data_IF_219052873634
#
_entry.id   IF_219052873634
#
_cell.length_a   1.000
_cell.length_b   1.000
_cell.length_c   1.000
_cell.angle_alpha   90.00
_cell.angle_beta   90.00
_cell.angle_gamma   90.00
#
_symmetry.space_group_name_H-M   'P 1'
#
loop_
_entity.id
_entity.type
_entity.pdbx_description
1 polymer ?
#
# COMPACT_ATOMS: atom_id res chain seq x y z
N UNK A 1 -1.25 3.17 -30.21
CA UNK A 1 -0.54 2.27 -28.62
C UNK A 1 -0.42 3.00 -27.55
N UNK A 2 -1.46 2.48 -26.96
CA UNK A 2 -2.12 3.16 -25.63
C UNK A 2 -0.57 3.03 -24.50
N UNK A 3 0.80 4.17 -24.57
CA UNK A 3 2.07 4.01 -23.69
C UNK A 3 1.37 3.35 -22.21
N UNK A 4 1.47 1.95 -22.02
CA UNK A 4 1.45 1.61 -20.17
C UNK A 4 2.07 2.72 -19.82
N UNK A 5 1.88 3.54 -18.72
CA UNK A 5 2.35 4.36 -17.99
C UNK A 5 3.30 3.60 -17.07
N UNK A 6 4.60 3.63 -17.53
CA UNK A 6 5.36 3.05 -16.41
C UNK A 6 4.72 3.54 -15.12
N UNK A 7 4.58 2.59 -14.40
CA UNK A 7 3.97 3.20 -13.18
C UNK A 7 5.43 3.10 -12.01
N UNK A 8 6.09 3.86 -12.47
CA UNK A 8 7.13 4.02 -11.47
C UNK A 8 6.95 4.76 -10.03
N UNK A 9 7.17 3.76 -8.94
CA UNK A 9 7.18 4.42 -7.60
C UNK A 9 7.88 5.53 -7.18
N UNK A 10 7.48 6.49 -6.90
CA UNK A 10 7.82 7.81 -6.03
C UNK A 10 8.61 7.29 -5.01
N UNK A 11 9.78 7.57 -4.79
CA UNK A 11 10.59 7.82 -3.90
C UNK A 11 9.83 8.59 -2.64
N UNK A 12 10.09 8.01 -1.45
CA UNK A 12 9.71 8.60 -0.01
C UNK A 12 8.23 8.57 0.19
N UNK A 13 7.85 7.34 -0.12
CA UNK A 13 5.66 7.48 -0.71
C UNK A 13 5.66 6.06 0.32
N UNK A 14 4.89 5.80 0.93
CA UNK A 14 4.41 4.43 1.21
C UNK A 14 3.35 4.03 0.00
N UNK A 15 3.68 2.66 -0.25
CA UNK A 15 2.48 1.64 -1.43
C UNK A 15 1.98 0.96 -0.37
N UNK A 16 0.66 0.14 -0.58
CA UNK A 16 -0.45 -0.92 -0.39
C UNK A 16 -0.81 -0.91 -1.35
N UNK A 17 -1.02 -2.48 -1.54
CA UNK A 17 -1.70 -3.34 -2.50
C UNK A 17 -3.08 -4.07 -2.33
N UNK A 18 -3.86 -3.38 -2.63
CA UNK A 18 -5.33 -3.89 -2.24
C UNK A 18 -5.32 -5.22 -3.16
N UNK A 19 -5.90 -6.47 -2.67
CA UNK A 19 -5.88 -8.02 -3.93
C UNK A 19 -6.97 -7.93 -4.27
N UNK A 20 -7.76 -7.71 -4.51
CA UNK A 20 -9.33 -7.68 -4.77
C UNK A 20 -9.64 -8.52 -6.48
N UNK A 21 -10.19 -9.07 -6.59
CA UNK A 21 -10.66 -9.77 -7.62
C UNK A 21 -11.54 -8.51 -8.66
N UNK A 22 -11.36 -8.65 -9.66
CA UNK A 22 -10.81 -8.98 -10.68
C UNK A 22 -9.35 -8.17 -10.91
N UNK A 23 -8.95 -7.19 -10.07
CA UNK A 23 -7.52 -6.04 -10.51
C UNK A 23 -7.29 -5.91 -9.08
N UNK A 24 -6.42 -6.12 -9.04
CA UNK A 24 -5.00 -5.42 -7.76
C UNK A 24 -4.67 -4.09 -7.61
N UNK A 25 -5.48 -3.43 -7.00
CA UNK A 25 -5.18 -1.82 -6.71
C UNK A 25 -4.06 -1.47 -5.94
N UNK A 26 -3.16 -1.00 -6.63
CA UNK A 26 -1.52 -0.54 -5.89
C UNK A 26 -1.90 0.91 -5.50
N UNK A 27 -2.37 1.82 -4.05
CA UNK A 27 -2.30 2.73 -3.48
C UNK A 27 -0.83 3.21 -2.90
N UNK A 28 -0.60 4.33 -3.18
CA UNK A 28 0.60 5.08 -2.33
C UNK A 28 -0.17 6.30 -1.26
N UNK A 29 0.69 6.92 -0.66
CA UNK A 29 0.47 7.75 0.70
C UNK A 29 1.97 8.22 0.74
N UNK A 30 2.04 9.76 0.67
CA UNK A 30 2.98 10.28 1.26
C UNK A 30 3.33 9.92 2.79
N UNK A 31 2.21 10.20 3.59
CA UNK A 31 2.55 9.98 4.98
C UNK A 31 2.17 8.43 5.25
N UNK A 32 3.17 8.41 6.42
CA UNK A 32 2.50 7.04 7.07
C UNK A 32 1.23 6.75 7.76
N UNK A 33 1.20 7.81 8.55
CA UNK A 33 -0.27 7.28 9.28
C UNK A 33 -1.04 7.37 8.52
N UNK A 34 -1.04 8.44 7.20
CA UNK A 34 -2.26 7.75 6.28
C UNK A 34 -2.10 6.76 5.25
N UNK A 35 -1.18 6.03 5.48
CA UNK A 35 -0.68 4.80 4.53
C UNK A 35 -1.29 3.87 6.13
N UNK A 36 -0.92 3.78 7.06
CA UNK A 36 -1.47 2.94 8.15
C UNK A 36 -2.80 2.78 8.50
N UNK A 37 -3.53 4.51 8.68
CA UNK A 37 -4.90 3.93 8.85
C UNK A 37 -5.72 3.71 6.95
N UNK A 38 -5.65 3.68 6.40
CA UNK A 38 -6.02 3.11 4.84
C UNK A 38 -5.97 1.85 5.07
N UNK A 39 -4.53 1.07 5.35
CA UNK A 39 -4.56 -0.25 5.32
C UNK A 39 -5.61 -0.86 6.54
N UNK A 40 -5.52 -0.15 7.41
CA UNK A 40 -6.59 -0.33 8.59
C UNK A 40 -7.72 -0.48 8.41
N UNK A 41 -8.30 0.49 7.51
CA UNK A 41 -9.35 0.50 7.18
C UNK A 41 -9.53 -0.51 6.24
N UNK A 42 -8.71 -0.56 5.03
CA UNK A 42 -9.23 -2.12 4.23
C UNK A 42 -9.44 -3.07 5.20
N UNK A 43 -8.31 -3.29 5.68
CA UNK A 43 -8.62 -4.63 6.80
C UNK A 43 -10.04 -4.69 7.33
N UNK A 44 -9.79 -3.72 8.03
CA UNK A 44 -11.17 -3.53 8.80
C UNK A 44 -12.61 -3.90 8.23
N UNK A 45 -12.65 -3.28 6.68
CA UNK A 45 -13.32 -3.33 5.90
C UNK A 45 -13.39 -5.18 5.09
N UNK A 46 -12.63 -5.99 5.90
CA UNK A 46 -12.84 -7.20 5.11
C UNK A 46 -12.07 -7.45 3.87
N UNK A 47 -11.73 -6.26 3.35
CA UNK A 47 -10.61 -6.46 2.04
C UNK A 47 -9.14 -7.19 2.45
N UNK A 48 -8.76 -7.88 1.09
CA UNK A 48 -7.36 -8.09 1.07
C UNK A 48 -6.23 -7.08 0.79
N UNK A 49 -5.97 -6.57 2.27
CA UNK A 49 -4.55 -5.68 1.40
C UNK A 49 -3.40 -5.62 2.37
N UNK A 50 -2.13 -5.87 1.21
CA UNK A 50 -0.84 -6.07 1.23
C UNK A 50 -0.21 -4.38 1.45
N UNK A 51 0.19 -4.42 2.67
CA UNK A 51 1.83 -3.49 2.87
C UNK A 51 2.83 -4.19 1.75
N UNK A 52 2.61 -2.81 1.05
CA UNK A 52 4.55 -3.18 0.38
C UNK A 52 5.47 -1.95 1.11
N UNK A 53 4.96 -1.16 2.26
CA UNK A 53 5.67 0.02 2.35
C UNK A 53 6.30 1.21 1.73
N UNK A 54 7.43 1.29 2.09
CA UNK A 54 8.03 2.48 1.91
C UNK A 54 8.88 2.57 0.72
N UNK A 55 8.68 3.42 -0.39
CA UNK A 55 9.52 2.97 -1.69
C UNK A 55 10.88 3.65 -1.72
N UNK A 56 12.46 3.21 -1.43
CA UNK A 56 13.57 4.15 -1.25
C UNK A 56 13.93 4.80 -2.74
N UNK A 57 12.99 4.31 -3.77
CA UNK A 57 13.48 4.35 -5.08
C UNK A 57 14.47 3.35 -5.83
N UNK A 58 14.47 2.28 -4.74
CA UNK A 58 15.31 1.18 -5.73
C UNK A 58 14.34 -0.45 -5.05
N UNK A 59 14.19 -0.29 -3.78
CA UNK A 59 13.55 -1.46 -2.86
C UNK A 59 12.69 -0.71 -1.82
N UNK A 60 11.57 -1.81 -1.45
CA UNK A 60 10.79 -1.39 -0.28
C UNK A 60 11.88 -1.12 1.22
N UNK A 61 11.48 -0.41 2.01
CA UNK A 61 12.83 -0.18 2.65
C UNK A 61 11.34 0.28 4.57
N UNK A 62 10.21 -0.49 4.35
CA UNK A 62 9.34 -0.42 5.75
C UNK A 62 8.51 -1.22 5.10
N UNK A 63 8.85 -2.42 4.99
CA UNK A 63 7.91 -3.54 4.80
C UNK A 63 7.33 -3.83 5.62
N UNK A 64 7.25 -3.79 7.16
CA UNK A 64 7.28 -4.04 8.97
C UNK A 64 5.74 -3.12 8.84
N UNK A 65 4.62 -4.42 7.88
CA UNK A 65 3.08 -4.08 8.11
C UNK A 65 2.99 -3.53 9.49
N UNK A 66 1.89 -2.34 9.50
CA UNK A 66 1.78 -1.64 11.21
C UNK A 66 0.98 -2.89 11.40
N UNK A 67 1.16 -3.40 12.73
CA UNK A 67 0.54 -4.30 13.69
C UNK A 67 -1.18 -3.37 14.04
N UNK A 68 -1.90 -3.73 12.77
CA UNK A 68 -3.31 -3.43 13.20
C UNK A 68 -3.70 -3.91 14.15
N UNK A 69 -3.84 -3.59 15.29
CA UNK A 69 -4.10 -3.61 17.19
C UNK A 69 -5.62 -3.97 16.82
N UNK A 70 -6.15 -5.88 16.63
CA UNK A 70 -7.18 -6.20 16.10
C UNK A 70 -7.86 -5.29 17.21
N UNK A 71 -8.81 -5.14 17.66
CA UNK A 71 -9.88 -4.47 18.31
C UNK A 71 -10.33 -5.57 18.86
N UNK A 72 -9.67 -6.03 19.86
CA UNK A 72 -10.90 -7.51 20.26
C UNK A 72 -12.10 -7.60 20.93
#
# INVERSE_FOLDING_TARGET
>A
MRKKKGFEYGKGKYYLTLVDFPNNITLHRLDRDAAVRAFEHYKAIGKNVEWLGLWDGKNFTDVKAPQVAGVA
#
